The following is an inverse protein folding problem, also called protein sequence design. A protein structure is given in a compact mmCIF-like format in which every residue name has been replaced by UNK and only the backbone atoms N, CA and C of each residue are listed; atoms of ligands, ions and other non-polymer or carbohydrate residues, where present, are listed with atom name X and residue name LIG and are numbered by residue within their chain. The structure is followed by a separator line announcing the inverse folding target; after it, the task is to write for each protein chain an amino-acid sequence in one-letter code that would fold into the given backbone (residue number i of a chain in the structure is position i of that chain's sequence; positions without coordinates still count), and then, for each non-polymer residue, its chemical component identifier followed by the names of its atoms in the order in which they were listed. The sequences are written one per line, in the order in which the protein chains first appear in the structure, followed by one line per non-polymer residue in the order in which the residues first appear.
data_IF_826718967735
#
_entry.id   IF_826718967735
#
_cell.length_a   1.000
_cell.length_b   1.000
_cell.length_c   1.000
_cell.angle_alpha   90.00
_cell.angle_beta   90.00
_cell.angle_gamma   90.00
#
_symmetry.space_group_name_H-M   'P 1'
#
loop_
_entity.id
_entity.type
_entity.pdbx_description
1 polymer ?
#
# COMPACT_ATOMS: atom_id res chain seq x y z
N UNK A 1 2.49 13.52 3.30
CA UNK A 1 1.78 13.29 4.04
C UNK A 1 0.57 12.18 3.71
N UNK A 2 -0.15 11.86 4.78
CA UNK A 2 -0.93 10.71 4.53
C UNK A 2 -2.16 10.53 3.53
N UNK A 3 -2.86 11.62 3.09
CA UNK A 3 -3.49 11.67 1.87
C UNK A 3 -2.77 11.70 0.26
N UNK A 4 -1.79 12.33 0.61
CA UNK A 4 -0.80 11.90 -0.24
C UNK A 4 -0.48 11.02 -0.89
N UNK A 5 -0.36 9.98 0.04
CA UNK A 5 0.48 9.13 -0.07
C UNK A 5 -0.78 7.73 -0.74
N UNK A 6 -1.97 8.00 0.19
CA UNK A 6 -3.17 7.25 -0.51
C UNK A 6 -3.18 7.80 -2.06
N UNK A 7 -3.54 8.92 -2.03
CA UNK A 7 -3.29 9.16 -3.91
C UNK A 7 -2.49 8.79 -4.73
N UNK A 8 -1.05 8.51 -4.14
CA UNK A 8 -0.25 7.99 -4.83
C UNK A 8 -0.64 6.96 -5.00
N UNK A 9 -0.61 5.88 -4.14
CA UNK A 9 -1.07 4.59 -4.20
C UNK A 9 -2.41 3.98 -4.92
N UNK A 10 -3.55 4.43 -5.06
CA UNK A 10 -4.48 4.48 -5.55
C UNK A 10 -3.95 4.74 -7.46
N UNK A 11 -3.64 5.79 -7.73
CA UNK A 11 -3.26 6.00 -8.45
C UNK A 11 -2.06 4.88 -9.29
N UNK A 12 -1.51 4.79 -8.60
CA UNK A 12 0.42 3.58 -8.88
C UNK A 12 -0.94 1.95 -8.87
N UNK A 13 -1.10 1.83 -8.32
CA UNK A 13 -2.09 0.25 -8.59
C UNK A 13 -3.44 0.34 -9.81
N UNK A 14 -3.86 2.17 -10.12
CA UNK A 14 -4.60 1.97 -11.33
C UNK A 14 -4.23 1.71 -12.21
N UNK A 15 -2.93 2.58 -12.42
CA UNK A 15 -2.33 2.31 -13.32
C UNK A 15 -1.59 1.43 -14.06
N UNK A 16 -1.23 -0.13 -12.84
CA UNK A 16 -1.20 -1.19 -13.10
C UNK A 16 -2.12 -2.50 -13.37
N UNK A 17 -3.68 -1.75 -13.77
CA UNK A 17 -4.48 -2.64 -13.13
C UNK A 17 -4.54 -3.52 -12.07
N UNK A 18 -4.10 -2.83 -10.98
CA UNK A 18 -4.26 -4.18 -10.03
C UNK A 18 -5.70 -3.20 -8.56
N UNK A 19 -5.78 -2.27 -8.61
CA UNK A 19 -6.60 -1.52 -7.81
C UNK A 19 -7.88 -2.18 -7.42
N UNK A 20 -8.38 -3.12 -8.76
CA UNK A 20 -9.61 -4.23 -8.02
C UNK A 20 -9.12 -5.30 -7.67
N UNK A 21 -8.15 -5.21 -7.20
CA UNK A 21 -7.40 -6.89 -6.93
C UNK A 21 -7.27 -6.67 -5.69
N UNK A 22 -7.24 -5.63 -4.79
CA UNK A 22 -6.92 -5.53 -3.49
C UNK A 22 -8.17 -4.75 -2.96
N UNK A 23 -7.66 -4.72 -1.67
CA UNK A 23 -8.91 -3.74 -0.80
C UNK A 23 -7.91 -3.24 -0.18
N UNK A 24 -8.11 -1.58 0.23
CA UNK A 24 -7.59 -0.14 0.58
C UNK A 24 -8.60 -0.29 1.94
N UNK A 25 -7.81 -0.44 2.84
CA UNK A 25 -8.30 0.01 4.26
C UNK A 25 -7.96 1.23 5.14
N UNK A 26 -8.44 2.12 5.08
CA UNK A 26 -8.41 3.14 5.91
C UNK A 26 -7.99 2.57 7.75
N UNK A 27 -6.97 3.29 7.89
CA UNK A 27 -7.04 2.79 9.93
C UNK A 27 -6.41 3.91 10.68
N UNK A 28 -6.98 4.19 11.93
CA UNK A 28 -6.43 4.94 13.23
C UNK A 28 -4.75 5.24 13.29
N UNK A 29 -4.45 5.75 14.07
CA UNK A 29 -3.14 5.61 14.36
C UNK A 29 -2.71 4.44 14.91
N UNK A 30 -1.19 4.29 13.72
CA UNK A 30 -0.76 2.34 14.36
C UNK A 30 0.21 2.75 15.23
N UNK A 31 0.13 4.24 16.11
CA UNK A 31 1.73 4.32 17.03
C UNK A 31 2.70 4.20 16.59
N UNK A 32 2.66 4.42 15.07
CA UNK A 32 4.20 4.99 14.85
C UNK A 32 4.26 6.07 14.36
N UNK A 33 4.08 6.88 14.94
CA UNK A 33 4.17 8.55 14.29
C UNK A 33 5.40 9.12 13.76
N UNK A 34 6.63 8.33 14.30
CA UNK A 34 8.14 8.72 13.76
C UNK A 34 8.42 8.37 12.34
N UNK A 35 7.70 7.71 11.94
CA UNK A 35 7.92 6.71 10.58
C UNK A 35 6.72 7.35 9.69
N UNK A 36 5.57 8.17 9.74
CA UNK A 36 4.96 8.92 9.61
C UNK A 36 5.26 9.63 7.98
N UNK A 37 4.36 9.35 6.79
CA UNK A 37 2.27 8.58 6.64
C UNK A 37 3.15 7.11 6.52
N UNK A 38 2.28 6.36 7.79
CA UNK A 38 2.87 4.99 7.13
C UNK A 38 1.62 4.17 6.29
N UNK A 39 2.30 3.08 5.53
CA UNK A 39 1.04 2.31 5.07
C UNK A 39 1.98 0.79 5.00
N UNK A 40 1.00 -0.12 5.57
CA UNK A 40 1.51 -1.60 5.41
C UNK A 40 0.81 -2.30 4.18
N UNK A 41 1.78 -3.14 3.78
CA UNK A 41 0.59 -4.08 2.67
C UNK A 41 1.16 -5.40 3.40
N UNK A 42 -0.13 -6.45 3.42
CA UNK A 42 -0.51 -7.77 3.98
C UNK A 42 -0.97 -8.44 2.68
N UNK A 43 0.13 -9.37 2.62
CA UNK A 43 -0.24 -10.36 1.48
C UNK A 43 -0.17 -11.88 2.69
N UNK A 44 -1.25 -12.27 2.84
CA UNK A 44 -1.50 -13.48 3.62
C UNK A 44 -0.82 -13.31 4.62
N UNK A 45 0.09 -13.90 5.67
CA UNK A 45 0.40 -14.02 6.71
C UNK A 45 1.98 -12.78 6.81
N UNK A 46 1.56 -12.51 5.66
CA UNK A 46 3.26 -11.69 5.73
C UNK A 46 2.89 -10.08 5.17
N UNK A 47 3.90 -9.72 6.37
CA UNK A 47 3.68 -7.98 6.60
C UNK A 47 4.66 -6.86 5.81
N UNK A 48 4.40 -5.77 4.89
CA UNK A 48 5.74 -4.98 4.60
C UNK A 48 5.05 -4.03 5.21
N UNK A 49 5.97 -3.00 6.07
CA UNK A 49 5.84 -1.45 6.48
C UNK A 49 6.60 -0.41 5.52
N UNK A 50 5.77 0.61 5.76
CA UNK A 50 6.71 1.95 5.11
C UNK A 50 7.50 1.39 3.81
N UNK A 51 6.55 1.15 3.02
CA UNK A 51 7.00 0.28 1.31
C UNK A 51 6.28 1.74 0.64
N UNK A 52 7.28 1.76 -0.37
CA UNK A 52 6.50 2.62 -1.74
C UNK A 52 5.33 1.99 -2.29
N UNK A 53 4.53 3.28 -3.04
CA UNK A 53 3.77 2.73 -3.55
C UNK A 53 4.09 1.65 -4.81
N UNK A 54 5.29 1.80 -5.58
CA UNK A 54 5.65 1.09 -6.69
C UNK A 54 6.20 -0.27 -6.15
N UNK A 55 7.03 -0.07 -5.14
CA UNK A 55 7.18 -1.35 -4.73
C UNK A 55 5.97 -2.35 -4.40
N UNK A 56 5.34 -1.46 -3.82
CA UNK A 56 3.75 -2.20 -3.09
C UNK A 56 2.98 -2.87 -4.51
N UNK A 57 3.21 -2.37 -6.16
CA UNK A 57 3.08 -2.57 -7.11
C UNK A 57 3.27 -3.92 -7.94
N UNK A 58 4.50 -3.54 -7.82
CA UNK A 58 5.36 -5.21 -8.23
C UNK A 58 5.28 -6.04 -7.32
N UNK A 59 5.26 -6.08 -5.63
CA UNK A 59 4.91 -6.93 -4.84
C UNK A 59 3.91 -8.01 -5.11
N UNK A 60 2.75 -6.65 -5.71
CA UNK A 60 1.79 -7.58 -6.07
C UNK A 60 1.35 -8.19 -7.42
N UNK A 61 2.04 -7.66 -8.65
CA UNK A 61 2.12 -8.09 -9.46
C UNK A 61 2.84 -9.59 -9.98
N UNK A 62 3.87 -9.81 -8.91
CA UNK A 62 4.61 -10.68 -8.84
C UNK A 62 3.92 -12.09 -7.92
N UNK A 63 2.78 -11.66 -6.82
CA UNK A 63 2.12 -12.42 -6.51
C UNK A 63 0.75 -13.13 -7.30
N UNK A 64 0.49 -12.34 -7.83
CA UNK A 64 -0.87 -12.20 -8.82
C UNK A 64 -0.77 -13.40 -9.95
N UNK A 65 0.15 -13.36 -10.70
CA UNK A 65 0.67 -14.00 -11.75
C UNK A 65 1.22 -15.50 -11.24
#
# INVERSE_FOLDING_TARGET
GGKGLLSELEKTLCDRGLLDKVTIEHTSCQKCCGSAPNCVLQLGKKKYKNIHPDAIASLLESHLT
#
